data_IF_942851829461
#
_entry.id   IF_942851829461
#
_cell.length_a   1.000
_cell.length_b   1.000
_cell.length_c   1.000
_cell.angle_alpha   90.00
_cell.angle_beta   90.00
_cell.angle_gamma   90.00
#
_symmetry.space_group_name_H-M   'P 1'
#
loop_
_entity.id
_entity.type
_entity.pdbx_description
1 polymer ?
#
# COMPACT_ATOMS: atom_id res chain seq x y z
N UNK A 1 -8.43 -16.13 -10.64
CA UNK A 1 -8.72 -16.90 -8.98
C UNK A 1 -8.94 -18.41 -9.27
N UNK A 2 -7.79 -19.39 -10.03
CA UNK A 2 -7.93 -20.48 -9.45
C UNK A 2 -7.92 -21.52 -8.63
N UNK A 3 -8.39 -22.01 -8.10
CA UNK A 3 -9.34 -22.45 -6.90
C UNK A 3 -8.33 -23.79 -7.12
N UNK A 4 -6.57 -23.79 -6.95
CA UNK A 4 -6.12 -24.49 -5.84
C UNK A 4 -6.67 -25.04 -4.94
N UNK A 5 -6.73 -26.87 -5.48
CA UNK A 5 -7.11 -28.08 -5.21
C UNK A 5 -7.26 -27.74 -3.13
N UNK A 6 -8.17 -28.29 -2.44
CA UNK A 6 -7.72 -28.17 -0.98
C UNK A 6 -6.95 -29.55 -0.44
N UNK A 7 -6.82 -30.12 -1.33
CA UNK A 7 -5.54 -31.31 -0.74
C UNK A 7 -4.35 -30.83 -1.65
N UNK A 8 -4.00 -30.04 -2.36
CA UNK A 8 -2.98 -29.76 -2.42
C UNK A 8 -2.46 -28.66 -1.80
N UNK A 9 -3.55 -27.76 -1.48
CA UNK A 9 -3.27 -27.15 -0.33
C UNK A 9 -3.05 -27.35 1.72
N UNK A 10 -3.08 -28.37 1.97
CA UNK A 10 -2.73 -29.53 2.85
C UNK A 10 -1.86 -29.93 2.75
N UNK A 11 -1.50 -30.50 1.43
CA UNK A 11 0.21 -31.13 1.07
C UNK A 11 1.20 -30.03 1.54
N UNK A 12 1.27 -28.76 0.80
CA UNK A 12 2.20 -28.19 1.16
C UNK A 12 2.29 -26.91 2.75
N UNK A 13 1.01 -27.13 3.36
CA UNK A 13 1.13 -26.85 4.78
C UNK A 13 1.96 -27.70 5.48
N UNK A 14 1.75 -28.95 5.52
CA UNK A 14 1.85 -30.12 6.14
C UNK A 14 3.46 -30.16 5.70
N UNK A 15 4.16 -30.55 5.07
CA UNK A 15 5.48 -30.49 4.44
C UNK A 15 6.24 -28.90 4.91
N UNK A 16 5.62 -28.48 4.94
CA UNK A 16 6.16 -26.58 5.36
C UNK A 16 6.08 -27.02 7.02
N UNK A 17 5.43 -27.27 7.78
CA UNK A 17 5.13 -27.32 9.16
C UNK A 17 6.53 -28.41 9.75
N UNK A 18 6.83 -29.39 8.54
CA UNK A 18 8.22 -30.67 9.10
C UNK A 18 9.03 -29.85 9.16
N UNK A 19 9.42 -28.64 8.44
CA UNK A 19 10.71 -28.15 8.27
C UNK A 19 10.92 -26.85 8.93
N UNK A 20 9.67 -26.09 9.83
CA UNK A 20 9.99 -25.21 11.33
C UNK A 20 9.70 -25.62 12.12
N UNK A 21 10.50 -26.08 12.88
CA UNK A 21 10.36 -26.35 14.44
C UNK A 21 10.20 -25.53 15.20
N UNK A 22 10.19 -24.30 14.84
CA UNK A 22 9.75 -22.61 15.46
C UNK A 22 8.45 -22.26 15.16
N UNK A 23 7.22 -22.62 14.45
CA UNK A 23 6.09 -22.60 14.05
C UNK A 23 4.82 -23.12 15.18
N UNK A 24 4.70 -22.41 15.69
CA UNK A 24 3.44 -22.83 16.20
C UNK A 24 1.73 -22.39 15.62
N UNK A 25 1.13 -23.61 15.60
CA UNK A 25 -0.15 -23.73 14.96
C UNK A 25 -1.02 -23.88 16.08
N UNK A 26 -1.80 -22.50 15.97
CA UNK A 26 -3.21 -21.99 16.92
C UNK A 26 -4.15 -22.20 15.92
N UNK A 27 -5.18 -22.85 16.57
CA UNK A 27 -6.50 -22.93 15.94
C UNK A 27 -7.51 -22.18 16.38
N UNK A 28 -7.88 -20.37 16.00
CA UNK A 28 -8.47 -20.29 16.75
C UNK A 28 -9.99 -20.18 15.50
N UNK A 29 -11.71 -20.84 16.23
CA UNK A 29 -12.73 -20.39 15.92
C UNK A 29 -13.70 -18.98 15.69
N UNK A 30 -13.86 -18.58 14.40
CA UNK A 30 -14.80 -17.15 14.56
C UNK A 30 -16.05 -17.17 14.82
N UNK A 31 -16.82 -16.38 15.42
CA UNK A 31 -18.22 -15.99 16.12
C UNK A 31 -19.39 -17.03 15.18
N UNK A 32 -18.86 -17.42 14.14
CA UNK A 32 -19.82 -18.35 13.06
C UNK A 32 -19.24 -19.98 13.54
N UNK A 33 -18.12 -20.30 14.22
CA UNK A 33 -17.56 -21.85 14.24
C UNK A 33 -16.73 -22.17 13.52
N UNK A 34 -16.44 -21.24 12.20
CA UNK A 34 -15.23 -21.81 11.71
C UNK A 34 -13.89 -21.70 11.65
N UNK A 35 -13.05 -23.17 11.31
CA UNK A 35 -11.55 -22.89 12.09
C UNK A 35 -10.77 -21.85 10.97
N UNK A 36 -10.53 -21.16 12.40
CA UNK A 36 -9.19 -19.99 11.21
C UNK A 36 -8.14 -20.78 11.83
N UNK A 37 -7.09 -21.03 10.92
CA UNK A 37 -5.47 -21.08 11.64
C UNK A 37 -4.79 -20.06 11.25
N UNK A 38 -4.29 -19.76 12.63
CA UNK A 38 -3.30 -18.60 12.77
C UNK A 38 -1.81 -19.32 12.91
N UNK A 39 -0.92 -19.09 12.08
CA UNK A 39 0.32 -19.35 12.12
C UNK A 39 0.88 -18.23 12.97
N UNK A 40 0.97 -18.47 14.47
CA UNK A 40 1.81 -17.52 14.71
C UNK A 40 3.63 -18.45 14.89
N UNK A 41 4.47 -17.31 14.64
CA UNK A 41 5.91 -17.54 15.16
C UNK A 41 6.00 -17.33 15.85
N UNK A 42 6.24 -18.49 17.12
CA UNK A 42 7.17 -18.44 18.69
C UNK A 42 7.83 -17.36 18.81
N UNK A 43 8.26 -16.80 19.67
CA UNK A 43 9.44 -16.10 20.00
C UNK A 43 10.65 -16.72 19.41
N UNK A 44 11.19 -16.18 17.79
CA UNK A 44 12.40 -17.03 17.23
C UNK A 44 14.22 -16.19 18.27
N UNK A 45 14.01 -17.36 18.56
CA UNK A 45 15.54 -17.43 19.54
C UNK A 45 16.61 -17.12 18.59
N UNK A 46 16.34 -17.69 17.24
CA UNK A 46 17.30 -17.84 16.67
C UNK A 46 17.10 -17.36 15.32
N UNK A 47 16.92 -16.04 14.95
CA UNK A 47 16.53 -15.44 13.32
C UNK A 47 17.49 -16.68 11.90
N UNK A 48 18.66 -16.07 12.36
CA UNK A 48 19.43 -16.63 11.63
C UNK A 48 19.51 -18.45 10.90
N UNK A 49 19.39 -19.40 12.34
CA UNK A 49 18.81 -20.68 12.00
C UNK A 49 17.58 -21.01 11.17
N UNK A 50 16.33 -20.44 11.45
CA UNK A 50 15.47 -20.10 11.22
C UNK A 50 15.25 -20.03 9.53
N UNK A 51 15.96 -18.87 8.74
CA UNK A 51 16.61 -18.27 7.30
C UNK A 51 17.34 -19.60 7.02
N UNK A 52 18.21 -20.20 7.06
CA UNK A 52 18.90 -21.54 7.14
C UNK A 52 18.05 -22.61 6.76
N UNK A 53 17.17 -22.68 7.94
CA UNK A 53 16.15 -23.92 7.23
C UNK A 53 15.40 -23.40 6.49
N UNK A 54 14.43 -22.19 6.27
CA UNK A 54 13.59 -22.04 4.97
C UNK A 54 14.65 -22.34 3.79
N UNK A 55 15.85 -21.43 3.69
CA UNK A 55 16.39 -21.72 2.32
C UNK A 55 16.58 -22.94 2.03
N UNK A 56 17.08 -23.52 2.89
CA UNK A 56 17.27 -25.55 2.53
C UNK A 56 16.26 -26.04 2.43
N UNK A 57 14.96 -25.93 2.75
CA UNK A 57 13.68 -26.12 2.19
C UNK A 57 13.15 -25.84 0.66
N UNK A 58 13.53 -24.52 0.26
CA UNK A 58 13.28 -24.23 -1.18
C UNK A 58 14.13 -24.78 -1.67
N UNK A 59 15.66 -25.36 -1.44
CA UNK A 59 16.71 -26.05 -2.08
C UNK A 59 16.37 -27.13 -2.49
N UNK A 60 15.65 -28.26 -1.64
CA UNK A 60 15.55 -29.41 -1.19
C UNK A 60 13.89 -29.53 -1.97
N UNK A 61 13.47 -28.69 -2.25
CA UNK A 61 11.94 -29.06 -2.70
C UNK A 61 11.57 -29.92 -4.05
N UNK A 62 11.29 -30.80 -4.27
CA UNK A 62 10.52 -31.18 -5.80
C UNK A 62 10.30 -30.55 -6.37
N UNK A 63 9.98 -29.44 -6.37
CA UNK A 63 9.49 -28.38 -7.72
C UNK A 63 10.20 -27.07 -7.46
N UNK A 64 10.12 -26.34 -8.70
CA UNK A 64 10.81 -24.83 -8.46
C UNK A 64 9.59 -24.04 -7.63
N UNK A 65 10.59 -23.49 -6.94
CA UNK A 65 9.00 -21.96 -5.75
C UNK A 65 9.44 -21.10 -6.76
N UNK A 66 8.20 -20.15 -6.24
CA UNK A 66 8.22 -18.92 -6.85
C UNK A 66 7.85 -18.07 -5.59
N UNK A 67 8.27 -17.29 -4.78
CA UNK A 67 8.10 -16.80 -3.25
C UNK A 67 8.17 -14.86 -3.74
N UNK A 68 7.11 -14.43 -3.28
CA UNK A 68 7.04 -13.38 -2.70
C UNK A 68 7.22 -12.32 -1.71
N UNK A 69 7.66 -11.36 -1.93
CA UNK A 69 8.06 -10.93 -0.31
C UNK A 69 6.99 -9.24 -0.36
N UNK A 70 5.88 -9.01 0.38
CA UNK A 70 5.59 -7.94 0.05
C UNK A 70 6.23 -6.99 1.49
N UNK A 71 6.00 -5.71 0.94
CA UNK A 71 6.38 -4.45 1.64
C UNK A 71 7.89 -4.52 1.99
N UNK A 72 8.62 -5.29 0.89
CA UNK A 72 9.79 -5.60 0.73
C UNK A 72 10.84 -4.49 1.38
N UNK A 73 10.35 -3.32 0.94
CA UNK A 73 11.22 -2.07 1.58
C UNK A 73 11.33 -1.61 3.34
N UNK A 74 10.33 -2.43 3.64
CA UNK A 74 10.81 -2.62 5.37
C UNK A 74 12.10 -3.01 5.46
N UNK A 75 12.63 -3.88 4.91
CA UNK A 75 13.72 -4.44 5.26
C UNK A 75 14.84 -3.38 5.85
N UNK A 76 14.86 -2.27 4.86
CA UNK A 76 16.00 -0.99 5.37
C UNK A 76 15.46 -0.45 6.62
N UNK A 77 14.28 -0.22 7.11
CA UNK A 77 14.07 -0.07 8.53
C UNK A 77 14.81 -0.92 9.72
N UNK A 78 15.08 -2.21 9.69
CA UNK A 78 15.35 -3.18 10.78
C UNK A 78 16.31 -2.95 11.11
N UNK A 79 16.34 -2.67 12.83
CA UNK A 79 17.74 -2.13 13.47
C UNK A 79 19.01 -2.93 13.58
N UNK A 80 18.95 -4.48 12.90
CA UNK A 80 19.83 -5.03 12.89
C UNK A 80 20.55 -5.03 11.66
N UNK A 81 21.66 -4.50 11.59
CA UNK A 81 22.51 -3.80 10.27
C UNK A 81 22.76 -4.12 8.90
N UNK A 82 22.69 -5.76 9.28
CA UNK A 82 22.87 -6.71 8.77
C UNK A 82 21.99 -7.75 7.66
N UNK A 83 20.88 -7.64 8.29
CA UNK A 83 19.77 -8.64 7.59
C UNK A 83 18.97 -8.01 6.17
N UNK A 84 19.27 -6.98 5.51
CA UNK A 84 19.85 -7.47 3.81
C UNK A 84 20.89 -8.17 3.45
N UNK A 85 21.79 -7.73 3.51
CA UNK A 85 23.10 -8.65 3.19
C UNK A 85 23.03 -10.25 3.47
N UNK A 86 22.08 -10.54 5.53
CA UNK A 86 22.25 -11.87 5.23
C UNK A 86 21.16 -12.47 4.19
N UNK A 87 19.64 -12.21 3.95
CA UNK A 87 18.69 -12.16 2.97
C UNK A 87 19.20 -12.24 2.01
N UNK A 88 20.33 -11.49 0.89
CA UNK A 88 21.13 -11.37 -0.10
C UNK A 88 21.65 -12.67 -0.29
N UNK A 89 22.73 -13.30 0.79
CA UNK A 89 23.61 -14.38 0.82
C UNK A 89 22.63 -15.63 0.46
N UNK A 90 21.68 -15.62 1.21
CA UNK A 90 20.68 -16.73 0.97
C UNK A 90 20.03 -16.79 -0.23
N UNK A 91 19.54 -16.07 -0.60
CA UNK A 91 18.77 -15.89 -1.81
C UNK A 91 19.24 -15.77 -3.00
N UNK A 92 21.15 -15.94 -2.86
CA UNK A 92 22.22 -15.88 -4.10
C UNK A 92 22.43 -17.45 -4.36
N UNK A 93 22.44 -17.98 -2.95
CA UNK A 93 22.57 -19.09 -3.09
C UNK A 93 21.54 -20.56 -3.62
N UNK A 94 20.42 -19.91 -3.52
CA UNK A 94 19.17 -20.50 -3.50
C UNK A 94 18.98 -20.71 -5.42
N UNK A 95 19.09 -21.91 -5.98
CA UNK A 95 19.01 -22.10 -6.76
C UNK A 95 17.57 -22.68 -7.72
N UNK A 96 16.30 -23.29 -6.54
CA UNK A 96 15.70 -23.78 -7.01
C UNK A 96 14.19 -22.80 -6.50
N UNK A 97 14.39 -21.80 -5.86
CA UNK A 97 13.30 -20.56 -5.76
C UNK A 97 13.65 -18.84 -6.66
N UNK A 98 12.77 -18.53 -6.79
CA UNK A 98 12.49 -17.09 -7.39
C UNK A 98 11.92 -16.40 -6.91
N UNK A 99 12.56 -14.83 -6.83
CA UNK A 99 12.06 -14.55 -5.82
C UNK A 99 11.39 -12.73 -6.58
N UNK A 100 9.93 -12.60 -6.28
CA UNK A 100 9.25 -11.41 -6.57
C UNK A 100 9.52 -10.29 -5.53
N UNK A 101 10.03 -9.11 -5.06
CA UNK A 101 9.45 -8.63 -4.35
C UNK A 101 8.85 -7.47 -4.55
N UNK A 102 7.62 -7.06 -4.19
CA UNK A 102 6.46 -6.07 -3.74
C UNK A 102 6.79 -5.22 -3.16
N UNK A 103 6.88 -3.78 -3.02
CA UNK A 103 6.79 -2.53 -2.04
C UNK A 103 5.78 -1.77 -2.52
N UNK A 104 5.32 -0.43 -1.84
CA UNK A 104 4.31 0.73 -2.16
C UNK A 104 5.44 1.68 -1.86
N UNK A 105 6.32 1.63 -1.47
CA UNK A 105 7.25 2.73 -1.34
C UNK A 105 8.33 2.91 -2.15
N UNK A 106 8.07 3.40 -3.70
CA UNK A 106 8.66 3.62 -4.82
C UNK A 106 9.91 3.86 -4.72
N UNK A 107 10.45 5.18 -3.77
CA UNK A 107 11.53 5.44 -3.68
C UNK A 107 12.65 4.91 -2.85
N UNK A 108 12.29 4.39 -1.78
CA UNK A 108 12.95 3.20 -0.94
C UNK A 108 13.19 1.79 -1.36
N UNK A 109 12.13 1.21 -2.10
CA UNK A 109 12.68 0.76 -3.10
C UNK A 109 13.33 0.34 -4.58
N UNK A 110 13.42 1.78 -5.07
CA UNK A 110 14.23 2.06 -5.80
C UNK A 110 16.18 2.16 -5.42
N UNK A 111 16.01 2.88 -3.76
CA UNK A 111 17.16 2.89 -2.92
C UNK A 111 17.80 1.78 -2.93
N UNK A 112 16.78 0.82 -2.27
CA UNK A 112 17.43 -0.83 -2.57
C UNK A 112 17.92 -1.75 -3.75
N UNK A 113 17.42 -1.34 -4.84
CA UNK A 113 17.99 -2.09 -5.94
C UNK A 113 18.68 -1.63 -7.00
N UNK A 114 19.13 -0.32 -7.01
CA UNK A 114 19.27 1.14 -7.81
C UNK A 114 20.73 1.78 -7.13
N UNK A 115 20.90 1.55 -5.38
CA UNK A 115 22.12 2.21 -4.83
C UNK A 115 22.96 1.36 -4.69
N UNK A 116 24.54 1.52 -5.47
CA UNK A 116 25.93 0.78 -5.22
C UNK A 116 26.10 0.17 -3.80
N UNK A 117 25.75 1.52 -2.99
CA UNK A 117 26.09 0.43 -1.33
C UNK A 117 25.03 -0.35 -0.96
N UNK A 118 24.14 -1.14 -1.61
CA UNK A 118 23.08 -1.70 -0.97
C UNK A 118 23.28 -2.96 -1.48
N UNK A 119 22.80 -4.06 -0.49
CA UNK A 119 23.29 -5.41 -0.75
C UNK A 119 22.70 -5.92 -2.12
N UNK A 120 21.79 -5.41 -2.68
CA UNK A 120 20.61 -5.86 -3.52
C UNK A 120 21.01 -5.15 -4.84
N UNK A 121 21.71 -4.38 -4.70
CA UNK A 121 22.22 -3.25 -5.92
C UNK A 121 22.15 -4.42 -6.81
N UNK A 122 21.25 -3.84 -8.51
CA UNK A 122 21.35 -4.39 -9.56
C UNK A 122 21.10 -6.11 -9.45
N UNK A 123 20.54 -6.21 -8.71
CA UNK A 123 19.98 -8.08 -8.27
C UNK A 123 18.83 -8.23 -8.91
N UNK A 124 17.75 -7.60 -9.44
CA UNK A 124 16.74 -8.14 -9.70
C UNK A 124 15.82 -7.29 -11.37
N UNK A 125 15.08 -7.27 -11.94
CA UNK A 125 14.75 -6.59 -12.79
C UNK A 125 13.68 -5.83 -12.28
N UNK A 126 13.50 -4.54 -12.90
CA UNK A 126 12.34 -3.42 -11.79
C UNK A 126 11.63 -3.96 -12.79
N UNK A 127 10.22 -3.58 -12.34
CA UNK A 127 9.03 -3.64 -12.68
C UNK A 127 8.04 -2.31 -12.53
N UNK A 128 7.88 -1.57 -12.91
CA UNK A 128 7.08 -0.49 -12.18
C UNK A 128 5.64 -0.61 -12.81
N UNK A 129 4.88 -0.89 -11.94
CA UNK A 129 3.26 -0.72 -12.44
C UNK A 129 2.56 0.51 -12.22
N UNK A 130 2.28 1.14 -13.16
CA UNK A 130 1.43 2.16 -14.14
C UNK A 130 0.07 1.60 -13.27
N UNK A 131 -1.02 3.00 -13.32
CA UNK A 131 -1.94 2.91 -12.98
C UNK A 131 -3.27 2.41 -14.36
N UNK A 132 -3.88 1.65 -13.90
CA UNK A 132 -4.64 0.37 -14.48
C UNK A 132 -5.37 1.53 -15.71
N UNK A 133 -5.31 1.52 -17.31
CA UNK A 133 -5.82 2.14 -18.14
C UNK A 133 -7.63 2.86 -17.72
N UNK A 134 -7.89 4.12 -18.03
CA UNK A 134 -9.33 4.59 -17.87
C UNK A 134 -10.56 3.47 -18.35
N UNK A 135 -10.31 3.50 -20.12
CA UNK A 135 -11.16 2.71 -20.48
C UNK A 135 -10.95 0.83 -20.21
N UNK A 136 -9.99 0.26 -19.78
CA UNK A 136 -10.37 -0.55 -18.80
C UNK A 136 -11.00 -0.63 -17.71
N UNK A 137 -10.82 0.24 -16.64
CA UNK A 137 -11.65 0.49 -15.93
C UNK A 137 -13.33 0.48 -16.27
N UNK A 138 -12.98 1.22 -17.05
CA UNK A 138 -15.00 1.81 -17.73
C UNK A 138 -15.79 0.87 -18.02
N UNK A 139 -15.09 -0.52 -18.97
CA UNK A 139 -15.60 -1.37 -19.23
C UNK A 139 -15.86 -2.66 -17.73
N UNK A 140 -15.22 -2.31 -17.07
CA UNK A 140 -14.94 -3.52 -15.91
C UNK A 140 -16.35 -3.45 -14.71
N UNK A 141 -16.20 -1.67 -14.31
CA UNK A 141 -17.37 -1.08 -13.64
C UNK A 141 -18.80 -1.05 -14.49
N UNK A 142 -18.78 -0.91 -15.42
CA UNK A 142 -19.72 -1.12 -16.59
C UNK A 142 -20.40 -2.58 -15.82
N UNK A 143 -19.74 -3.83 -16.43
CA UNK A 143 -20.13 -5.18 -16.41
C UNK A 143 -20.23 -5.38 -15.34
N UNK A 144 -19.61 -5.04 -13.90
CA UNK A 144 -20.35 -5.03 -12.76
C UNK A 144 -21.15 -4.97 -12.46
N UNK A 145 -21.89 -3.47 -12.75
CA UNK A 145 -23.05 -2.52 -12.99
C UNK A 145 -24.57 -3.51 -13.42
N UNK A 146 -24.16 -3.39 -14.48
CA UNK A 146 -24.72 -4.33 -15.66
C UNK A 146 -25.66 -5.96 -15.15
N UNK A 147 -24.31 -6.80 -14.36
CA UNK A 147 -24.88 -7.70 -13.64
C UNK A 147 -25.86 -7.88 -12.55
N UNK A 148 -26.38 -6.57 -12.08
CA UNK A 148 -27.03 -6.60 -11.12
C UNK A 148 -28.41 -5.78 -11.72
N UNK A 149 -28.58 -5.28 -13.20
CA UNK A 149 -29.42 -4.50 -13.93
C UNK A 149 -29.79 -2.78 -13.61
N UNK A 150 -28.00 -2.83 -13.15
CA UNK A 150 -27.64 -1.13 -12.84
C UNK A 150 -26.97 -0.55 -13.89
N UNK A 151 -27.12 1.03 -13.93
CA UNK A 151 -26.27 1.13 -15.14
C UNK A 151 -25.46 2.21 -14.41
N UNK A 152 -24.44 2.53 -14.86
CA UNK A 152 -23.02 3.51 -14.88
C UNK A 152 -22.96 4.77 -15.78
N UNK A 153 -22.74 5.88 -16.18
CA UNK A 153 -22.48 6.72 -16.87
C UNK A 153 -20.78 6.84 -16.97
N UNK A 154 -20.59 6.55 -18.33
CA UNK A 154 -18.97 6.87 -18.42
C UNK A 154 -18.28 8.25 -18.20
N UNK A 155 -18.79 8.98 -17.62
CA UNK A 155 -18.16 10.16 -17.67
C UNK A 155 -18.45 10.31 -15.86
N UNK A 156 -19.47 9.34 -14.96
CA UNK A 156 -19.21 8.98 -13.70
C UNK A 156 -17.89 8.38 -13.11
N UNK A 157 -17.29 7.38 -14.19
CA UNK A 157 -16.59 6.65 -13.90
C UNK A 157 -14.83 7.45 -14.28
N UNK A 158 -14.96 8.47 -15.27
CA UNK A 158 -14.48 9.03 -15.48
C UNK A 158 -13.67 10.30 -14.89
N UNK A 159 -14.87 10.50 -14.17
CA UNK A 159 -14.52 12.02 -12.86
C UNK A 159 -14.23 11.09 -11.61
N UNK A 160 -14.66 9.94 -11.35
CA UNK A 160 -13.94 9.03 -10.29
C UNK A 160 -12.46 8.88 -10.26
N UNK A 161 -12.02 8.47 -11.62
CA UNK A 161 -10.96 8.05 -12.38
C UNK A 161 -9.60 9.08 -12.24
N UNK A 162 -10.52 10.65 -12.52
CA UNK A 162 -9.67 11.96 -12.63
C UNK A 162 -9.22 12.19 -11.00
N UNK A 163 -10.41 12.10 -10.59
CA UNK A 163 -10.38 12.72 -8.83
C UNK A 163 -9.26 11.82 -8.39
N UNK A 164 -9.12 10.32 -8.54
CA UNK A 164 -8.36 9.94 -7.32
C UNK A 164 -7.10 9.22 -8.28
N UNK A 165 -6.57 10.03 -9.54
CA UNK A 165 -5.66 9.86 -10.23
C UNK A 165 -5.37 8.23 -10.68
N UNK A 166 -6.37 7.23 -10.82
CA UNK A 166 -6.42 5.90 -11.41
C UNK A 166 -5.63 5.05 -10.45
N UNK A 167 -5.18 5.79 -9.02
CA UNK A 167 -5.32 4.53 -7.86
C UNK A 167 -6.43 3.89 -7.96
N UNK A 168 -5.70 2.34 -7.61
CA UNK A 168 -6.56 1.48 -8.32
C UNK A 168 -7.79 1.27 -7.01
N UNK A 169 -7.19 1.22 -5.36
CA UNK A 169 -8.07 1.35 -4.05
C UNK A 169 -9.06 2.05 -4.26
N UNK A 170 -8.93 3.50 -4.30
CA UNK A 170 -9.80 4.72 -4.45
C UNK A 170 -11.02 4.28 -5.07
N UNK A 171 -10.34 4.01 -6.88
CA UNK A 171 -11.54 3.56 -7.48
C UNK A 171 -12.56 2.80 -7.43
N UNK A 172 -11.74 1.51 -6.75
CA UNK A 172 -12.55 0.48 -6.40
C UNK A 172 -13.03 0.48 -5.39
N UNK A 173 -12.76 1.58 -4.15
CA UNK A 173 -13.84 2.20 -3.21
C UNK A 173 -15.10 2.89 -3.42
N UNK A 174 -15.13 3.85 -4.47
CA UNK A 174 -15.39 5.13 -4.81
C UNK A 174 -16.76 4.09 -5.99
N UNK A 175 -16.41 3.21 -6.81
CA UNK A 175 -17.19 2.37 -7.45
C UNK A 175 -18.16 1.68 -6.16
N UNK A 176 -17.32 0.70 -5.75
CA UNK A 176 -18.12 0.29 -4.97
C UNK A 176 -19.33 0.97 -3.54
N UNK A 177 -19.22 2.16 -3.20
CA UNK A 177 -20.11 3.12 -2.73
C UNK A 177 -21.01 3.63 -3.85
N UNK A 178 -20.82 4.40 -5.19
CA UNK A 178 -21.92 4.22 -6.38
C UNK A 178 -22.52 3.24 -6.58
N UNK A 179 -21.80 1.99 -6.59
CA UNK A 179 -23.05 0.21 -7.11
C UNK A 179 -23.77 0.38 -5.49
N UNK A 180 -23.41 0.47 -4.05
CA UNK A 180 -24.36 0.83 -3.33
C UNK A 180 -25.30 1.50 -3.28
N UNK A 181 -25.42 2.82 -3.76
CA UNK A 181 -26.24 4.05 -3.76
C UNK A 181 -27.35 4.05 -4.60
N UNK A 182 -27.16 3.26 -5.70
CA UNK A 182 -27.74 2.89 -7.35
C UNK A 182 -28.98 2.03 -7.25
N UNK A 183 -30.15 2.08 -7.36
CA UNK A 183 -31.12 0.74 -6.75
C UNK A 183 -31.11 0.35 -8.30
N UNK A 184 -31.80 -0.81 -8.58
CA UNK A 184 -32.23 -1.50 -9.65
C UNK A 184 -32.93 -0.82 -10.50
N UNK A 185 -32.57 -0.93 -12.12
CA UNK A 185 -33.13 -0.55 -12.96
C UNK A 185 -32.29 1.07 -12.94
N UNK A 186 -31.37 1.73 -12.25
CA UNK A 186 -31.29 3.17 -11.84
C UNK A 186 -29.71 3.15 -12.55
N UNK A 187 -29.95 4.89 -13.26
CA UNK A 187 -28.38 5.01 -13.80
C UNK A 187 -27.59 5.70 -12.56
N UNK A 188 -26.19 5.70 -12.61
CA UNK A 188 -25.47 6.19 -11.63
C UNK A 188 -24.78 7.56 -12.01
N UNK A 189 -25.07 8.53 -11.82
CA UNK A 189 -24.87 9.96 -12.70
C UNK A 189 -23.80 10.53 -11.88
N UNK A 190 -23.38 11.66 -12.59
CA UNK A 190 -21.69 12.22 -11.94
C UNK A 190 -22.48 12.74 -10.87
N UNK A 191 -23.17 13.09 -10.55
CA UNK A 191 -23.81 14.06 -9.18
C UNK A 191 -23.83 13.38 -7.58
N UNK A 192 -23.95 12.08 -8.23
CA UNK A 192 -23.74 10.88 -7.06
C UNK A 192 -22.18 10.64 -6.62
N UNK A 193 -21.45 11.19 -7.18
CA UNK A 193 -19.79 10.97 -6.92
C UNK A 193 -19.76 11.98 -5.48
N UNK A 194 -20.21 13.33 -6.12
CA UNK A 194 -19.74 14.05 -4.59
C UNK A 194 -20.80 13.60 -3.49
N UNK A 195 -21.97 13.33 -3.69
CA UNK A 195 -22.25 12.49 -2.03
C UNK A 195 -21.68 11.65 -1.80
N UNK A 196 -21.23 10.31 -2.68
CA UNK A 196 -20.21 9.76 -2.21
C UNK A 196 -19.46 9.89 -1.26
N UNK A 197 -18.36 10.74 -2.02
CA UNK A 197 -17.54 11.63 -0.92
C UNK A 197 -17.58 12.33 0.14
N UNK A 198 -19.10 12.81 -0.01
CA UNK A 198 -19.43 13.69 1.61
C UNK A 198 -20.12 12.44 2.53
N UNK A 199 -20.24 11.77 1.82
CA UNK A 199 -20.96 10.54 2.77
C UNK A 199 -19.65 9.00 3.71
N UNK A 200 -18.69 9.44 2.84
CA UNK A 200 -17.35 8.99 3.23
C UNK A 200 -16.55 9.33 4.04
N UNK A 201 -16.50 10.68 3.95
CA UNK A 201 -15.69 12.17 4.76
C UNK A 201 -16.59 12.10 6.07
N UNK A 202 -17.70 12.30 5.87
CA UNK A 202 -18.49 12.14 7.44
C UNK A 202 -18.37 11.22 8.21
N UNK A 203 -17.94 10.00 7.84
CA UNK A 203 -18.03 8.74 8.67
C UNK A 203 -16.52 8.60 9.17
N UNK A 204 -15.49 9.16 8.20
CA UNK A 204 -14.35 9.19 8.68
C UNK A 204 -13.34 10.82 9.33
N UNK A 205 -14.87 11.63 9.60
CA UNK A 205 -14.11 12.95 10.22
C UNK A 205 -13.49 12.92 11.47
N UNK A 206 -14.04 11.66 12.47
CA UNK A 206 -13.78 11.53 13.83
C UNK A 206 -12.06 11.57 13.68
N UNK A 207 -11.97 10.47 12.97
CA UNK A 207 -10.24 9.62 12.30
C UNK A 207 -9.76 10.92 12.24
N UNK A 208 -10.36 11.32 11.05
CA UNK A 208 -9.50 12.50 10.29
C UNK A 208 -8.98 13.63 11.07
N UNK A 209 -10.04 14.13 12.03
CA UNK A 209 -9.55 15.31 13.40
C UNK A 209 -8.65 14.38 14.13
N UNK A 210 -8.77 13.28 14.83
CA UNK A 210 -7.78 12.74 15.52
C UNK A 210 -6.31 12.57 15.07
N UNK A 211 -6.48 12.48 13.87
CA UNK A 211 -4.66 12.12 13.10
C UNK A 211 -3.64 13.59 13.22
N UNK A 212 -5.23 15.01 12.12
CA UNK A 212 -4.79 15.89 12.60
C UNK A 212 -4.61 16.72 14.29
N UNK A 213 -5.21 16.11 14.75
CA UNK A 213 -4.93 16.94 16.31
C UNK A 213 -3.37 15.99 16.89
N UNK A 214 -3.42 14.73 16.50
CA UNK A 214 -1.78 14.38 16.70
C UNK A 214 -0.61 15.15 16.60
N UNK A 215 -0.55 15.62 15.17
CA UNK A 215 0.75 16.02 14.54
C UNK A 215 0.52 17.62 15.69
N UNK A 216 2.30 17.87 15.87
CA UNK A 216 2.81 18.94 16.25
C UNK A 216 2.63 19.92 15.18
N UNK A 217 2.53 21.61 15.75
CA UNK A 217 2.09 22.52 14.90
C UNK A 217 2.56 22.47 13.88
N UNK A 218 4.20 22.62 13.83
CA UNK A 218 4.70 23.11 12.82
C UNK A 218 4.26 21.95 11.54
N UNK A 219 4.44 20.50 11.91
CA UNK A 219 3.80 19.51 10.76
C UNK A 219 2.20 20.00 9.97
N UNK A 220 1.41 20.58 11.26
CA UNK A 220 0.28 20.60 10.75
C UNK A 220 0.36 21.83 9.76
N UNK A 221 0.75 23.13 9.64
CA UNK A 221 1.30 24.50 8.90
C UNK A 221 1.71 23.91 7.80
N UNK A 222 3.03 22.78 7.89
CA UNK A 222 3.43 22.31 6.98
C UNK A 222 2.59 21.33 5.94
N UNK A 223 1.81 20.77 6.65
CA UNK A 223 0.89 19.70 5.72
C UNK A 223 -0.36 20.48 4.81
N UNK A 224 -1.16 21.68 5.67
CA UNK A 224 -1.68 22.38 5.30
C UNK A 224 -0.99 23.26 3.90
N UNK A 225 0.04 23.37 3.80
CA UNK A 225 0.61 24.06 2.89
C UNK A 225 0.82 23.31 1.30
N UNK A 226 0.93 22.03 1.76
CA UNK A 226 1.44 21.24 0.81
C UNK A 226 0.07 21.06 0.42
N UNK A 227 -1.22 21.13 1.36
CA UNK A 227 -2.28 20.40 0.76
C UNK A 227 -2.71 21.12 0.01
N UNK A 228 -3.42 22.94 0.03
CA UNK A 228 -3.29 24.04 -0.49
C UNK A 228 -2.68 23.64 -2.12
N UNK A 229 -1.55 23.33 -1.96
CA UNK A 229 -1.03 23.56 -3.92
C UNK A 229 -1.41 22.53 -4.24
N UNK A 230 -1.67 21.26 -3.19
CA UNK A 230 -1.71 19.89 -4.13
C UNK A 230 -0.49 19.07 -4.22
N UNK A 231 0.10 19.94 -5.42
CA UNK A 231 1.58 19.08 -5.88
C UNK A 231 2.55 20.05 -5.29
N UNK A 232 3.03 20.38 -4.43
CA UNK A 232 3.94 21.00 -3.85
C UNK A 232 4.98 20.56 -4.38
N UNK A 233 6.12 21.67 -5.02
CA UNK A 233 7.08 21.77 -5.39
C UNK A 233 8.38 22.63 -5.01
N UNK A 234 9.88 22.39 -4.83
CA UNK A 234 10.29 23.48 -4.39
C UNK A 234 10.09 23.93 -2.57
N UNK A 235 9.37 23.20 -1.46
CA UNK A 235 8.99 23.87 -0.28
C UNK A 235 9.50 24.66 0.35
N UNK A 236 11.12 24.60 0.08
CA UNK A 236 11.98 25.05 0.60
C UNK A 236 12.50 26.25 0.09
N UNK A 237 11.65 26.66 -1.20
CA UNK A 237 11.92 28.06 -2.20
C UNK A 237 11.32 29.36 -0.96
N UNK A 238 12.05 30.56 -1.39
CA UNK A 238 11.34 31.64 -1.30
C UNK A 238 10.17 32.05 -1.29
N UNK A 239 9.76 31.59 -2.22
CA UNK A 239 8.07 31.84 -2.89
C UNK A 239 6.97 30.89 -2.04
N UNK A 240 7.36 29.93 -1.58
CA UNK A 240 6.70 28.95 -0.75
C UNK A 240 6.98 29.40 0.73
N UNK A 241 8.01 29.47 1.11
CA UNK A 241 7.85 30.21 2.42
C UNK A 241 7.51 31.05 2.94
N UNK A 242 7.93 32.74 1.96
CA UNK A 242 6.82 34.05 1.96
C UNK A 242 4.84 33.33 2.28
N UNK A 243 4.70 32.65 1.03
CA UNK A 243 3.27 32.25 0.79
C UNK A 243 2.70 31.64 1.96
N UNK A 244 3.00 30.93 2.77
CA UNK A 244 2.72 30.53 3.79
C UNK A 244 3.41 30.26 5.47
N UNK A 245 4.20 31.38 5.45
CA UNK A 245 5.06 32.22 6.27
C UNK A 245 5.73 31.25 7.42
N UNK A 246 6.18 30.36 6.58
CA UNK A 246 6.87 29.37 6.61
C UNK A 246 8.72 29.73 7.03
N UNK A 247 9.35 28.74 7.61
CA UNK A 247 10.86 29.00 7.54
C UNK A 247 11.44 27.73 6.98
N UNK A 248 12.92 28.24 6.42
CA UNK A 248 13.34 26.83 5.98
C UNK A 248 13.57 25.30 6.89
N UNK A 249 14.22 25.90 7.58
CA UNK A 249 14.50 25.34 8.92
C UNK A 249 13.03 24.55 9.29
N UNK A 250 12.31 24.98 9.49
CA UNK A 250 10.95 24.52 9.95
C UNK A 250 10.68 23.77 9.29
N UNK A 251 10.37 23.77 7.83
CA UNK A 251 9.78 22.86 7.11
C UNK A 251 10.47 21.85 6.64
N UNK A 252 12.18 21.58 7.10
CA UNK A 252 12.85 21.02 6.38
C UNK A 252 12.45 19.43 7.99
N UNK A 253 12.42 20.17 8.79
CA UNK A 253 12.32 19.39 10.11
C UNK A 253 10.68 18.78 10.39
N UNK A 254 9.99 19.61 9.83
CA UNK A 254 8.52 18.96 9.67
C UNK A 254 7.88 17.83 8.34
N UNK A 255 8.90 18.22 7.31
CA UNK A 255 8.62 17.11 6.06
C UNK A 255 8.88 16.03 6.59
N UNK A 256 9.81 15.29 7.15
CA UNK A 256 10.91 14.49 7.54
C UNK A 256 9.44 13.88 8.44
N UNK A 257 9.13 14.64 9.45
CA UNK A 257 8.33 13.82 10.10
C UNK A 257 6.83 13.13 9.65
N UNK A 258 6.71 13.94 8.86
CA UNK A 258 5.00 13.36 7.40
C UNK A 258 5.34 12.84 6.86
N UNK A 259 6.46 12.84 6.23
CA UNK A 259 6.86 11.15 5.31
C UNK A 259 7.39 10.19 6.10
N UNK A 260 7.50 10.55 7.35
CA UNK A 260 8.10 8.82 8.12
C UNK A 260 6.26 8.09 8.67
N UNK A 261 5.56 9.10 9.01
CA UNK A 261 4.16 9.09 9.03
C UNK A 261 3.22 8.64 7.80
N UNK A 262 3.75 8.71 6.62
CA UNK A 262 2.65 8.57 5.92
C UNK A 262 1.68 9.89 5.60
N UNK A 263 1.60 10.54 6.33
CA UNK A 263 0.72 12.07 5.56
C UNK A 263 1.03 12.73 4.24
N UNK A 264 2.20 12.94 3.99
CA UNK A 264 2.61 13.55 2.53
C UNK A 264 3.75 12.02 2.11
N UNK A 265 3.35 12.10 0.62
CA UNK A 265 4.45 11.21 -0.55
C UNK A 265 5.49 12.51 -0.89
N UNK A 266 6.65 11.88 -1.49
CA UNK A 266 7.61 13.00 -2.06
C UNK A 266 7.94 11.81 -3.17
N UNK A 267 7.41 12.04 -4.31
CA UNK A 267 7.43 11.53 -6.15
C UNK A 267 8.46 12.70 -6.81
N UNK A 268 9.68 12.10 -6.86
CA UNK A 268 10.51 12.87 -7.50
C UNK A 268 10.91 14.62 -7.01
N UNK A 269 10.67 14.43 -6.05
CA UNK A 269 10.70 16.46 -5.82
C UNK A 269 9.05 17.38 -5.34
N UNK A 270 8.39 16.14 -6.17
CA UNK A 270 6.80 16.96 -5.70
C UNK A 270 5.85 16.21 -4.32
N UNK A 271 5.77 16.78 -3.54
CA UNK A 271 4.92 16.62 -2.28
C UNK A 271 3.72 16.51 -2.44
N UNK A 272 3.02 15.82 -2.08
CA UNK A 272 1.45 15.58 -1.99
C UNK A 272 0.93 15.04 -0.97
N UNK A 273 -0.68 14.91 -0.18
CA UNK A 273 -1.22 14.63 0.74
C UNK A 273 -1.33 13.24 0.34
N UNK A 274 -0.58 12.21 1.11
CA UNK A 274 -0.94 10.54 0.56
C UNK A 274 -1.99 10.35 0.20
N UNK A 275 -3.56 10.38 1.54
CA UNK A 275 -4.37 9.75 1.65
C UNK A 275 -5.34 10.99 1.00
N UNK A 276 -5.88 10.60 0.13
CA UNK A 276 -6.83 11.49 -0.98
C UNK A 276 -7.76 11.60 -0.44
N UNK A 277 -8.66 11.05 0.25
CA UNK A 277 -10.21 11.01 1.04
C UNK A 277 -9.69 12.47 2.22
N UNK A 278 -8.50 12.23 3.30
CA UNK A 278 -8.04 13.10 3.87
C UNK A 278 -7.56 14.48 3.30
N UNK A 279 -6.97 14.35 2.10
CA UNK A 279 -6.72 16.00 1.25
C UNK A 279 -7.75 16.68 1.23
N UNK A 280 -8.74 15.77 0.68
CA UNK A 280 -10.02 16.82 0.42
C UNK A 280 -10.91 17.12 0.94
N UNK A 281 -11.09 16.68 2.54
CA UNK A 281 -11.29 16.97 3.94
C UNK A 281 -10.49 17.61 4.55
N UNK A 282 -8.83 17.75 4.20
CA UNK A 282 -8.35 18.87 5.17
C UNK A 282 -8.88 20.35 4.19
N UNK A 283 -8.74 20.07 2.66
CA UNK A 283 -8.64 21.09 2.05
C UNK A 283 -10.59 21.87 1.96
N UNK A 284 -11.76 20.90 2.34
CA UNK A 284 -12.82 21.49 3.24
C UNK A 284 -12.78 22.42 3.92
N UNK A 285 -11.86 22.12 4.93
CA UNK A 285 -11.64 23.01 6.49
C UNK A 285 -10.82 23.99 6.39
N UNK A 286 -9.67 24.39 5.26
CA UNK A 286 -8.89 25.49 5.39
C UNK A 286 -9.61 26.20 4.20
N UNK A 287 -10.35 26.09 3.25
CA UNK A 287 -10.86 26.24 2.51
C UNK A 287 -11.96 27.72 3.22
#
# INVERSE_FOLDING_TARGET
>A
LHLCDRRQRQMCIRDSLKCLSSLRTSISFDFSGNPSWNLEMGDIKTPAITLDEIFRYLEEADKPCLISIDEFQVIAKYPEGDVEAILRTHIQHCSNAKFIYAGSQRHMMGEIFTSPSRPFYQSTAIMELSPINADIYTEFIKRHFAENKKKIAVETIQEVYKRFEGITWYIQFMANSLYAMTAEGEECTVDKVNFAIENILSQLNFTYSSLLFQLPPKQKEVLIAICKEGKAQEITSSKFLKTYKLTASSVQGAIRGLLDKDFVTNELGVYSVYDKFFDIWLRKRIS
#
